data_IF_777816863887
#
_entry.id   IF_777816863887
#
_cell.length_a   1.000
_cell.length_b   1.000
_cell.length_c   1.000
_cell.angle_alpha   90.00
_cell.angle_beta   90.00
_cell.angle_gamma   90.00
#
_symmetry.space_group_name_H-M   'P 1'
#
loop_
_entity.id
_entity.type
_entity.pdbx_description
1 polymer ?
#
# COMPACT_ATOMS: atom_id res chain seq x y z
N UNK A 1 79.47 -13.59 -5.29
CA UNK A 1 78.95 -14.54 -5.78
C UNK A 1 77.25 -14.51 -5.56
N UNK A 2 77.06 -14.50 -6.84
CA UNK A 2 75.22 -15.01 -7.35
C UNK A 2 75.20 -16.16 -8.50
N UNK A 3 73.74 -16.03 -8.75
CA UNK A 3 72.82 -16.05 -8.32
C UNK A 3 72.71 -17.20 -7.11
N UNK A 4 71.71 -17.99 -7.66
CA UNK A 4 70.96 -18.42 -8.74
C UNK A 4 69.58 -18.28 -8.77
N UNK A 5 68.69 -18.96 -9.60
CA UNK A 5 67.10 -19.23 -9.64
C UNK A 5 66.55 -20.57 -9.45
N UNK A 6 65.03 -20.59 -8.99
CA UNK A 6 64.45 -21.31 -10.18
C UNK A 6 63.36 -22.74 -9.30
N UNK A 7 61.97 -22.00 -9.74
CA UNK A 7 60.56 -22.90 -9.22
C UNK A 7 60.39 -23.14 -8.19
N UNK A 8 59.18 -23.66 -7.38
CA UNK A 8 58.10 -24.09 -8.23
C UNK A 8 56.38 -23.90 -7.63
N UNK A 9 55.74 -23.56 -7.87
CA UNK A 9 54.21 -23.50 -7.87
C UNK A 9 52.97 -24.90 -7.52
N UNK A 10 52.18 -25.36 -7.80
CA UNK A 10 51.18 -24.91 -6.32
C UNK A 10 50.24 -26.31 -6.33
N UNK A 11 49.92 -26.33 -4.52
CA UNK A 11 49.41 -27.13 -4.17
C UNK A 11 48.16 -27.04 -3.48
N UNK A 12 47.31 -26.55 -4.32
CA UNK A 12 45.55 -26.20 -4.17
C UNK A 12 45.43 -27.12 -2.87
N UNK A 13 44.57 -27.15 -1.69
CA UNK A 13 43.71 -27.74 -1.05
C UNK A 13 42.68 -26.89 -0.75
N UNK A 14 41.49 -27.15 -0.74
CA UNK A 14 40.27 -26.59 -0.95
C UNK A 14 39.47 -26.79 0.81
N UNK A 15 38.32 -25.97 0.98
CA UNK A 15 37.72 -26.61 2.37
C UNK A 15 38.31 -26.21 4.10
N UNK A 16 37.69 -25.36 4.72
CA UNK A 16 35.88 -25.23 4.62
C UNK A 16 35.51 -24.40 6.32
N UNK A 17 35.70 -23.12 6.36
CA UNK A 17 34.65 -22.66 6.89
C UNK A 17 34.55 -22.98 8.39
N UNK A 18 34.57 -22.00 8.93
CA UNK A 18 33.43 -21.33 10.11
C UNK A 18 34.55 -19.93 10.76
N UNK A 19 33.97 -18.85 10.77
CA UNK A 19 33.82 -17.35 11.61
C UNK A 19 33.72 -16.99 12.75
N UNK A 20 33.73 -16.35 13.75
CA UNK A 20 33.80 -16.51 15.23
C UNK A 20 32.65 -15.39 15.44
N UNK A 21 31.76 -16.15 16.96
CA UNK A 21 31.22 -15.30 17.49
C UNK A 21 31.66 -13.90 18.27
N UNK A 22 31.24 -12.74 17.53
CA UNK A 22 31.38 -11.33 18.38
C UNK A 22 30.69 -10.52 18.48
N UNK A 23 29.70 -10.63 19.14
CA UNK A 23 27.74 -9.79 19.51
C UNK A 23 28.96 -8.88 20.75
N UNK A 24 28.43 -7.97 20.57
CA UNK A 24 28.21 -6.31 21.01
C UNK A 24 28.05 -4.98 20.28
N UNK A 25 27.29 -4.67 20.92
CA UNK A 25 26.88 -3.25 20.76
C UNK A 25 26.84 -2.42 19.54
N UNK A 26 26.13 -2.39 18.78
CA UNK A 26 25.74 -1.12 17.81
C UNK A 26 24.06 -1.31 17.88
N UNK A 27 24.19 0.06 18.36
CA UNK A 27 22.83 0.85 18.79
C UNK A 27 21.62 0.31 17.22
N UNK A 28 20.20 0.43 18.09
CA UNK A 28 18.88 0.39 17.51
C UNK A 28 18.84 1.37 16.12
N UNK A 29 19.32 2.04 16.26
CA UNK A 29 19.64 3.06 14.75
C UNK A 29 19.74 2.21 13.49
N UNK A 30 20.06 1.06 13.69
CA UNK A 30 20.59 0.31 12.45
C UNK A 30 19.70 -0.61 12.13
N UNK A 31 18.77 -0.87 12.75
CA UNK A 31 17.37 -1.56 12.33
C UNK A 31 16.49 -0.84 12.05
N UNK A 32 16.43 0.19 11.66
CA UNK A 32 15.36 1.52 11.67
C UNK A 32 15.97 1.15 9.69
N UNK A 33 17.15 2.06 9.37
CA UNK A 33 17.18 1.61 8.23
C UNK A 33 17.54 0.55 7.24
N UNK A 34 17.48 -0.54 8.35
CA UNK A 34 17.31 -1.89 7.66
C UNK A 34 15.76 -2.30 7.10
N UNK A 35 14.63 -1.54 7.98
CA UNK A 35 13.69 -1.68 7.42
C UNK A 35 13.03 -0.71 6.21
N UNK A 36 13.73 0.26 6.15
CA UNK A 36 13.14 0.74 4.71
C UNK A 36 14.03 0.08 3.82
N UNK A 37 15.09 -0.56 3.37
CA UNK A 37 15.57 -1.54 2.35
C UNK A 37 14.57 -2.57 1.80
N UNK A 38 13.91 -3.26 2.48
CA UNK A 38 13.12 -3.98 1.80
C UNK A 38 11.35 -3.05 1.02
N UNK A 39 11.58 -2.30 1.12
CA UNK A 39 10.70 -1.05 -0.21
C UNK A 39 11.57 -1.19 -1.62
N UNK A 40 12.84 -2.06 -1.38
CA UNK A 40 13.43 -2.23 -3.05
C UNK A 40 13.26 -3.49 -3.72
N UNK A 41 12.23 -3.88 -3.92
CA UNK A 41 11.45 -5.22 -4.54
C UNK A 41 11.00 -4.50 -5.75
N UNK A 42 11.58 -4.06 -6.60
CA UNK A 42 10.58 -3.45 -8.10
C UNK A 42 9.95 -4.79 -8.59
N UNK A 43 8.75 -4.72 -8.01
CA UNK A 43 7.80 -5.36 -9.23
C UNK A 43 7.90 -5.11 -10.44
N UNK A 44 7.51 -6.22 -11.12
CA UNK A 44 8.17 -5.59 -13.04
C UNK A 44 6.66 -4.48 -13.05
N UNK A 45 6.97 -3.71 -13.42
CA UNK A 45 6.00 -2.48 -13.94
C UNK A 45 4.89 -3.15 -14.93
N UNK A 46 5.38 -4.20 -15.71
CA UNK A 46 4.76 -4.63 -16.94
C UNK A 46 3.49 -5.81 -16.32
N UNK A 47 4.20 -6.47 -15.01
CA UNK A 47 2.75 -7.08 -13.83
C UNK A 47 2.13 -6.23 -13.75
N UNK A 48 2.27 -5.00 -13.08
CA UNK A 48 1.44 -4.01 -12.88
C UNK A 48 0.43 -3.71 -14.10
N UNK A 49 0.92 -3.15 -14.90
CA UNK A 49 0.67 -2.98 -16.33
C UNK A 49 -0.45 -4.02 -16.37
N UNK A 50 -0.45 -4.80 -16.84
CA UNK A 50 -0.78 -6.09 -17.12
C UNK A 50 -2.43 -6.45 -16.18
N UNK A 51 -2.36 -6.50 -14.90
CA UNK A 51 -3.03 -6.11 -13.88
C UNK A 51 -4.09 -5.05 -14.37
N UNK A 52 -3.60 -4.16 -14.38
CA UNK A 52 -4.47 -2.90 -14.74
C UNK A 52 -5.03 -2.83 -16.25
N UNK A 53 -4.75 -3.82 -17.40
CA UNK A 53 -5.19 -3.49 -18.48
C UNK A 53 -6.48 -4.61 -19.00
N UNK A 54 -6.91 -5.77 -17.91
CA UNK A 54 -7.94 -6.24 -17.70
C UNK A 54 -8.90 -5.91 -17.00
N UNK A 55 -9.21 -4.93 -16.89
CA UNK A 55 -10.26 -3.68 -16.15
C UNK A 55 -11.02 -3.21 -16.98
N UNK A 56 -11.99 -2.98 -17.19
CA UNK A 56 -12.87 -2.46 -18.07
C UNK A 56 -13.11 -1.57 -16.72
N UNK A 57 -13.30 -0.53 -16.93
CA UNK A 57 -13.00 1.04 -16.34
C UNK A 57 -14.47 1.65 -15.86
N UNK A 58 -15.20 0.99 -14.87
CA UNK A 58 -16.76 1.09 -14.46
C UNK A 58 -16.35 1.95 -13.25
N UNK A 59 -17.50 3.35 -13.81
CA UNK A 59 -17.27 4.54 -12.67
C UNK A 59 -16.86 4.01 -11.35
N UNK A 60 -17.88 3.32 -10.48
CA UNK A 60 -17.13 2.39 -9.40
C UNK A 60 -15.86 2.68 -8.71
N UNK A 61 -15.43 1.54 -9.89
CA UNK A 61 -13.39 1.41 -9.68
C UNK A 61 -12.68 2.92 -9.95
N UNK A 62 -13.45 4.03 -10.55
CA UNK A 62 -12.60 4.94 -10.15
C UNK A 62 -12.99 5.96 -9.33
N UNK A 63 -14.21 5.98 -8.58
CA UNK A 63 -14.30 6.20 -7.26
C UNK A 63 -13.57 5.79 -6.27
N UNK A 64 -13.27 4.51 -6.19
CA UNK A 64 -12.84 3.92 -5.09
C UNK A 64 -11.19 3.51 -5.29
N UNK A 65 -10.65 3.99 -6.44
CA UNK A 65 -9.18 4.42 -6.41
C UNK A 65 -8.71 6.18 -6.06
N UNK A 66 -9.79 7.23 -6.53
CA UNK A 66 -10.07 8.37 -5.78
C UNK A 66 -10.34 8.77 -4.37
N UNK A 67 -11.22 7.70 -4.17
CA UNK A 67 -11.29 8.13 -2.33
C UNK A 67 -10.04 7.17 -1.40
N UNK A 68 -9.59 5.68 -2.32
CA UNK A 68 -8.00 5.34 -1.80
C UNK A 68 -7.34 6.27 -1.59
N UNK A 69 -7.12 7.04 -2.78
CA UNK A 69 -5.53 7.15 -2.81
C UNK A 69 -5.73 8.78 -2.06
N UNK A 70 -6.95 9.56 -1.81
CA UNK A 70 -6.81 10.63 -0.90
C UNK A 70 -7.31 10.62 0.03
N UNK A 71 -7.87 9.75 0.69
CA UNK A 71 -8.37 9.29 2.53
C UNK A 71 -7.73 8.29 3.04
N UNK A 72 -7.12 7.39 2.50
CA UNK A 72 -6.32 5.87 2.55
C UNK A 72 -6.94 5.41 3.90
N UNK A 73 -8.09 4.94 3.50
CA UNK A 73 -9.18 4.24 4.38
C UNK A 73 -8.45 2.79 4.77
N UNK A 74 -8.89 2.62 6.07
CA UNK A 74 -8.91 1.72 6.95
C UNK A 74 -9.98 0.27 6.50
N UNK A 75 -11.22 0.92 5.72
CA UNK A 75 -11.82 0.16 5.06
C UNK A 75 -12.62 0.55 4.24
N UNK A 76 -12.63 0.47 3.30
CA UNK A 76 -13.38 1.07 2.09
C UNK A 76 -14.59 0.20 1.26
N UNK A 77 -16.23 0.23 1.17
CA UNK A 77 -17.03 -0.85 0.68
C UNK A 77 -17.99 -0.04 -0.38
N UNK A 78 -17.54 0.11 -1.42
CA UNK A 78 -18.63 0.73 -2.68
C UNK A 78 -19.37 -0.69 -3.03
N UNK A 79 -21.04 0.16 -3.49
CA UNK A 79 -22.07 -1.24 -3.68
C UNK A 79 -22.97 -0.31 -4.60
N UNK A 80 -22.90 -0.56 -6.31
CA UNK A 80 -23.77 -0.25 -7.06
C UNK A 80 -25.43 -0.57 -6.58
N UNK A 81 -26.24 0.44 -6.33
CA UNK A 81 -27.80 -0.22 -5.95
C UNK A 81 -28.88 0.22 -7.12
N UNK A 82 -27.79 0.36 -8.99
CA UNK A 82 -28.45 0.64 -9.70
C UNK A 82 -28.67 -0.25 -10.66
N UNK A 83 -28.43 -1.58 -10.06
CA UNK A 83 -28.58 -2.68 -10.62
C UNK A 83 -28.03 -2.48 -12.20
N UNK A 84 -26.66 -2.42 -11.78
CA UNK A 84 -25.47 -2.63 -12.85
C UNK A 84 -25.71 -1.25 -13.75
N UNK A 85 -26.12 -0.17 -13.76
CA UNK A 85 -26.21 0.65 -14.82
C UNK A 85 -25.02 1.72 -14.50
N UNK A 86 -24.53 1.92 -12.89
CA UNK A 86 -23.30 2.60 -12.45
C UNK A 86 -24.40 4.27 -12.50
N UNK A 87 -25.73 4.30 -12.36
CA UNK A 87 -25.95 5.43 -11.56
C UNK A 87 -26.15 5.85 -10.58
N UNK A 88 -26.31 4.96 -9.23
CA UNK A 88 -26.55 5.12 -7.84
C UNK A 88 -26.11 4.34 -7.22
N UNK A 89 -24.54 4.60 -6.19
CA UNK A 89 -23.94 4.13 -5.26
C UNK A 89 -23.90 4.52 -3.57
N UNK A 90 -24.26 3.10 -3.14
CA UNK A 90 -23.92 3.60 -1.64
C UNK A 90 -22.41 3.46 -1.08
N UNK A 91 -21.34 4.50 -0.69
CA UNK A 91 -20.09 3.84 -0.32
C UNK A 91 -20.07 3.95 1.62
N UNK A 92 -19.80 2.80 2.00
CA UNK A 92 -18.85 2.85 3.69
C UNK A 92 -17.45 3.13 3.51
N UNK A 93 -17.03 3.94 3.85
CA UNK A 93 -16.15 4.97 4.03
C UNK A 93 -15.07 5.03 5.74
N UNK A 94 -14.43 4.66 5.99
CA UNK A 94 -13.29 4.08 7.37
C UNK A 94 -12.17 4.84 7.47
N UNK A 95 -11.98 6.27 7.84
CA UNK A 95 -10.71 6.68 7.63
C UNK A 95 -10.29 7.78 9.01
N UNK A 96 -9.20 7.14 9.59
CA UNK A 96 -8.38 8.45 10.63
C UNK A 96 -8.82 9.94 9.94
N UNK A 97 -8.88 9.87 8.66
CA UNK A 97 -8.93 11.59 8.58
C UNK A 97 -10.60 11.92 8.66
N UNK A 98 -11.01 11.01 9.34
CA UNK A 98 -12.48 11.83 9.84
C UNK A 98 -12.85 12.32 11.36
N UNK A 99 -11.84 11.93 11.94
CA UNK A 99 -11.51 11.99 13.71
C UNK A 99 -11.40 13.48 13.58
N UNK A 100 -12.04 14.25 14.58
CA UNK A 100 -12.49 15.33 15.18
C UNK A 100 -13.46 16.01 14.15
N UNK A 101 -13.61 15.51 13.05
CA UNK A 101 -14.68 16.34 11.92
C UNK A 101 -16.41 15.87 12.15
N UNK A 102 -17.51 16.55 12.28
CA UNK A 102 -18.94 16.83 11.75
C UNK A 102 -18.97 16.06 11.09
N UNK A 103 -20.39 15.37 10.35
CA UNK A 103 -20.84 14.40 9.63
C UNK A 103 -21.02 15.22 8.54
N UNK A 104 -21.10 16.53 8.59
CA UNK A 104 -21.03 17.31 7.09
C UNK A 104 -20.06 17.76 6.53
N UNK A 105 -18.75 18.33 7.25
CA UNK A 105 -17.59 18.21 6.85
C UNK A 105 -17.35 17.00 6.01
N UNK A 106 -16.77 15.73 6.88
CA UNK A 106 -16.66 14.22 6.10
C UNK A 106 -17.48 14.46 4.86
N UNK A 107 -18.50 14.75 4.87
CA UNK A 107 -19.31 14.91 3.74
C UNK A 107 -19.10 15.31 2.38
N UNK A 108 -18.64 16.52 3.26
CA UNK A 108 -18.05 17.90 2.05
C UNK A 108 -16.40 17.24 1.32
N UNK A 109 -15.43 16.44 2.03
CA UNK A 109 -14.36 16.17 2.00
C UNK A 109 -14.43 15.21 0.88
N UNK A 110 -15.13 14.16 0.88
CA UNK A 110 -15.35 13.06 0.17
C UNK A 110 -16.47 13.84 -1.10
N UNK A 111 -17.38 14.83 -0.97
CA UNK A 111 -17.80 15.33 -2.57
C UNK A 111 -16.53 16.02 -3.25
N UNK A 112 -15.84 16.85 -2.47
CA UNK A 112 -14.41 17.17 -3.19
C UNK A 112 -13.88 16.41 -3.86
N UNK A 113 -13.48 15.37 -3.23
CA UNK A 113 -13.08 14.52 -3.97
C UNK A 113 -13.48 13.66 -5.32
N UNK A 114 -15.08 13.47 -5.37
CA UNK A 114 -15.30 12.70 -6.25
C UNK A 114 -16.42 13.86 -6.99
N UNK A 115 -15.53 14.69 -7.26
CA UNK A 115 -16.91 15.93 -7.76
C UNK A 115 -17.01 15.78 -9.05
N UNK A 116 -16.11 15.42 -10.05
CA UNK A 116 -16.22 14.94 -11.47
C UNK A 116 -17.15 13.98 -11.54
N UNK A 117 -17.40 13.04 -10.36
CA UNK A 117 -17.97 11.55 -10.63
C UNK A 117 -19.58 11.63 -10.41
N UNK A 118 -19.30 12.69 -9.39
CA UNK A 118 -20.93 12.98 -8.64
C UNK A 118 -22.07 13.90 -10.22
N UNK A 119 -21.27 14.95 -11.35
CA UNK A 119 -22.04 15.12 -12.69
C UNK A 119 -22.41 13.66 -13.13
N UNK A 120 -21.34 12.34 -13.06
CA UNK A 120 -22.47 11.10 -13.99
C UNK A 120 -23.08 10.34 -13.39
N UNK A 121 -23.39 10.67 -12.33
CA UNK A 121 -24.12 10.01 -11.16
C UNK A 121 -25.36 10.64 -10.64
N UNK A 122 -26.28 9.73 -10.72
CA UNK A 122 -27.31 10.57 -10.39
C UNK A 122 -27.68 10.36 -8.73
N UNK A 123 -27.76 9.79 -7.99
CA UNK A 123 -27.35 9.53 -6.45
C UNK A 123 -25.80 8.63 -5.92
N UNK A 124 -25.47 9.47 -4.78
CA UNK A 124 -24.48 9.00 -4.15
C UNK A 124 -24.67 9.21 -2.65
N UNK A 125 -25.07 7.97 -2.15
CA UNK A 125 -25.09 7.89 -0.85
C UNK A 125 -23.77 6.92 0.00
N UNK A 126 -23.19 7.86 1.10
CA UNK A 126 -22.13 7.59 1.88
C UNK A 126 -21.96 7.55 3.57
N UNK A 127 -21.53 6.62 4.23
CA UNK A 127 -21.39 6.60 5.41
C UNK A 127 -19.48 6.71 5.81
N UNK A 128 -19.86 7.88 6.38
CA UNK A 128 -18.38 8.25 6.86
C UNK A 128 -18.06 7.83 8.56
N UNK A 129 -17.25 6.89 8.60
CA UNK A 129 -16.75 6.69 9.69
C UNK A 129 -15.45 6.39 10.18
N UNK A 130 -15.46 6.86 11.48
CA UNK A 130 -13.81 6.65 12.03
C UNK A 130 -13.51 5.15 12.20
N UNK A 131 -12.57 4.79 12.24
CA UNK A 131 -12.14 3.56 12.37
C UNK A 131 -12.68 2.58 14.08
N UNK A 132 -12.29 3.71 15.20
CA UNK A 132 -13.10 3.74 16.29
C UNK A 132 -14.73 3.45 16.13
N UNK A 133 -15.43 4.37 15.72
CA UNK A 133 -16.72 4.14 15.64
C UNK A 133 -16.86 2.27 14.57
N UNK A 134 -16.70 2.16 13.89
CA UNK A 134 -16.56 1.38 12.77
C UNK A 134 -16.44 -0.55 13.49
N UNK A 135 -15.60 -0.05 14.54
CA UNK A 135 -15.32 -0.99 15.57
C UNK A 135 -16.07 -1.72 16.04
N UNK A 136 -17.08 -0.50 17.00
CA UNK A 136 -17.80 -1.29 17.93
C UNK A 136 -19.63 -1.16 17.60
N UNK A 137 -19.34 -0.89 15.82
CA UNK A 137 -20.28 -1.20 14.99
C UNK A 137 -19.98 -2.59 15.01
N UNK A 138 -19.54 -3.25 14.35
CA UNK A 138 -18.87 -5.15 14.22
C UNK A 138 -19.04 -5.28 15.34
N UNK A 139 -18.58 -5.09 16.48
CA UNK A 139 -19.03 -5.88 17.93
C UNK A 139 -19.97 -6.15 18.61
N UNK A 140 -21.04 -5.62 17.80
CA UNK A 140 -22.23 -5.52 18.66
C UNK A 140 -23.56 -5.90 17.78
#
# INVERSE_FOLDING_TARGET
MTPPSTREQPNNSLDGRKRPVSARRLEMRTLFRAFERKKGRKKNLGEYLMFLSSVKMCVQKVIEQKLSSALKPTFLELIDKSCGCGTAFDAVIVSSNFTDKRLLDRHRIVNDIIKEELQNIHAFSMKCHTPSEYGKMKDA
#
